data_IF_583355771156
#
_entry.id   IF_583355771156
#
_cell.length_a   1.000
_cell.length_b   1.000
_cell.length_c   1.000
_cell.angle_alpha   90.00
_cell.angle_beta   90.00
_cell.angle_gamma   90.00
#
_symmetry.space_group_name_H-M   'P 1'
#
loop_
_entity.id
_entity.type
_entity.pdbx_description
1 polymer ?
#
# COMPACT_ATOMS: atom_id res chain seq x y z
N UNK A 1 52.75 -4.90 -82.42
CA UNK A 1 54.40 -4.99 -82.22
C UNK A 1 54.66 -3.53 -82.04
N UNK A 2 55.51 -3.79 -80.26
CA UNK A 2 56.38 -2.25 -80.04
C UNK A 2 55.58 -1.55 -79.53
N UNK A 3 56.23 -0.82 -78.23
CA UNK A 3 56.94 -1.36 -77.01
C UNK A 3 56.62 -0.10 -75.88
N UNK A 4 56.57 -0.39 -74.61
CA UNK A 4 57.43 -0.19 -73.71
C UNK A 4 58.16 1.39 -73.04
N UNK A 5 56.85 1.94 -71.79
CA UNK A 5 58.01 2.30 -70.71
C UNK A 5 58.58 2.93 -70.10
N UNK A 6 59.02 3.79 -69.49
CA UNK A 6 58.71 4.00 -67.91
C UNK A 6 59.26 5.38 -67.19
N UNK A 7 58.83 6.15 -66.29
CA UNK A 7 59.41 6.69 -64.90
C UNK A 7 59.11 8.34 -64.53
N UNK A 8 58.84 8.51 -63.68
CA UNK A 8 58.67 8.39 -61.78
C UNK A 8 60.02 9.65 -61.13
N UNK A 9 59.79 9.94 -60.27
CA UNK A 9 60.19 10.51 -59.14
C UNK A 9 59.11 11.99 -58.19
N UNK A 10 58.61 11.90 -57.32
CA UNK A 10 59.34 11.67 -55.78
C UNK A 10 59.68 13.09 -55.55
N UNK A 11 59.74 13.48 -54.18
CA UNK A 11 59.26 12.79 -52.80
C UNK A 11 58.62 13.84 -51.54
N UNK A 12 58.15 13.11 -50.65
CA UNK A 12 57.26 13.18 -49.40
C UNK A 12 58.19 14.13 -47.94
N UNK A 13 58.02 14.93 -47.70
CA UNK A 13 58.13 15.09 -46.51
C UNK A 13 57.28 15.95 -45.35
N UNK A 14 57.06 15.56 -43.88
CA UNK A 14 56.27 15.96 -42.74
C UNK A 14 56.48 17.01 -41.95
N UNK A 15 55.32 18.04 -41.81
CA UNK A 15 55.79 18.73 -40.40
C UNK A 15 54.49 18.56 -39.24
N UNK A 16 55.19 17.85 -38.09
CA UNK A 16 54.59 17.60 -36.67
C UNK A 16 54.11 18.34 -35.70
N UNK A 17 53.48 18.28 -34.70
CA UNK A 17 52.74 18.78 -33.75
C UNK A 17 51.43 19.99 -34.09
N UNK A 18 50.37 19.44 -33.24
CA UNK A 18 49.97 19.19 -31.77
C UNK A 18 48.85 19.25 -31.23
N UNK A 19 48.18 18.88 -30.59
CA UNK A 19 47.27 18.98 -29.73
C UNK A 19 45.82 17.87 -29.55
N UNK A 20 46.33 16.60 -28.57
CA UNK A 20 45.69 15.49 -27.89
C UNK A 20 44.82 16.42 -27.15
N UNK A 21 43.42 16.85 -27.48
CA UNK A 21 42.19 17.03 -26.85
C UNK A 21 42.00 15.53 -25.71
N UNK A 22 42.54 15.71 -24.51
CA UNK A 22 42.23 14.68 -23.67
C UNK A 22 40.82 14.70 -23.63
N UNK A 23 39.88 13.80 -23.58
CA UNK A 23 38.33 13.76 -23.20
C UNK A 23 38.34 13.81 -21.92
N UNK A 24 37.12 13.94 -21.31
CA UNK A 24 37.47 13.44 -19.75
C UNK A 24 36.54 12.24 -19.87
N UNK A 25 37.47 11.19 -19.44
CA UNK A 25 36.53 9.96 -18.85
C UNK A 25 35.86 10.37 -17.62
N UNK A 26 34.72 9.90 -17.66
CA UNK A 26 33.61 10.22 -16.83
C UNK A 26 33.38 8.73 -16.04
N UNK A 27 34.29 8.78 -14.80
CA UNK A 27 34.32 7.73 -13.86
C UNK A 27 33.48 7.90 -13.40
N UNK A 28 32.33 6.53 -13.76
CA UNK A 28 31.31 5.83 -13.11
C UNK A 28 31.82 5.36 -11.89
N UNK A 29 31.46 6.14 -10.61
CA UNK A 29 31.69 5.93 -9.31
C UNK A 29 30.28 5.21 -9.15
N UNK A 30 30.76 3.62 -9.25
CA UNK A 30 29.87 2.93 -8.55
C UNK A 30 29.46 2.77 -7.32
N UNK A 31 28.33 3.45 -6.40
CA UNK A 31 27.91 3.61 -5.32
C UNK A 31 27.98 2.25 -4.60
N UNK A 32 28.92 1.93 -3.36
CA UNK A 32 29.15 0.43 -2.71
C UNK A 32 28.06 -0.07 -2.71
N UNK A 33 27.78 -0.93 -3.45
CA UNK A 33 26.87 -2.15 -3.33
C UNK A 33 26.33 -2.77 -1.66
N UNK A 34 27.91 -3.04 -1.22
CA UNK A 34 27.81 -3.42 0.24
C UNK A 34 26.93 -1.97 1.12
N UNK A 35 27.12 -0.87 0.99
CA UNK A 35 26.19 -0.09 1.99
C UNK A 35 24.66 -0.25 1.88
N UNK A 36 24.79 -0.20 0.52
CA UNK A 36 22.88 -0.36 0.20
C UNK A 36 22.40 -1.59 0.67
N UNK A 37 23.15 -2.46 0.47
CA UNK A 37 22.85 -4.39 1.05
C UNK A 37 22.51 -4.06 2.68
N UNK A 38 23.67 -3.58 3.21
CA UNK A 38 23.83 -3.21 4.50
C UNK A 38 22.46 -2.32 5.33
N UNK A 39 22.05 -1.38 4.37
CA UNK A 39 20.97 -0.47 4.56
C UNK A 39 19.49 -1.38 4.31
N UNK A 40 19.48 -2.51 3.50
CA UNK A 40 18.62 -2.59 3.12
C UNK A 40 18.25 -4.00 4.09
N UNK A 41 19.51 -4.24 4.64
CA UNK A 41 18.82 -5.72 5.59
C UNK A 41 18.36 -5.16 6.89
N UNK A 42 18.83 -3.64 7.32
CA UNK A 42 18.85 -3.06 8.44
C UNK A 42 17.12 -2.85 8.58
N UNK A 43 16.67 -2.14 7.49
CA UNK A 43 15.80 -2.08 7.17
C UNK A 43 14.52 -2.73 7.35
N UNK A 44 15.15 -4.06 6.59
CA UNK A 44 14.86 -5.46 6.16
C UNK A 44 14.49 -5.80 8.51
N UNK A 45 15.13 -6.00 9.13
CA UNK A 45 15.48 -6.41 10.37
C UNK A 45 14.69 -5.71 11.12
N UNK A 46 14.34 -4.43 11.04
CA UNK A 46 12.96 -3.59 11.92
C UNK A 46 12.19 -3.80 11.14
N UNK A 47 11.63 -4.11 10.01
CA UNK A 47 10.83 -4.44 9.65
C UNK A 47 10.01 -6.00 9.89
N UNK A 48 10.87 -6.85 10.28
CA UNK A 48 10.22 -7.49 10.80
C UNK A 48 10.43 -7.98 12.11
N UNK A 49 10.89 -7.04 13.22
CA UNK A 49 10.57 -7.01 14.22
C UNK A 49 9.20 -6.15 14.07
N UNK A 50 8.84 -5.31 13.11
CA UNK A 50 7.24 -4.72 13.57
C UNK A 50 6.39 -5.28 12.82
N UNK A 51 6.88 -6.66 12.04
CA UNK A 51 6.01 -7.90 11.79
C UNK A 51 5.29 -8.90 12.60
N UNK A 52 6.15 -8.84 13.59
CA UNK A 52 6.11 -9.85 14.67
C UNK A 52 5.18 -9.32 15.43
N UNK A 53 4.63 -8.41 15.94
CA UNK A 53 3.50 -7.82 16.84
C UNK A 53 2.77 -8.23 16.74
N UNK A 54 1.97 -8.85 17.98
CA UNK A 54 0.77 -9.10 18.34
C UNK A 54 -0.46 -8.42 17.10
N UNK A 55 -1.59 -8.77 16.67
CA UNK A 55 -2.70 -8.07 16.09
C UNK A 55 -3.30 -7.05 16.81
N UNK A 56 -3.50 -7.98 17.57
CA UNK A 56 -4.34 -6.86 18.90
C UNK A 56 -3.22 -5.89 18.80
N UNK A 57 -2.00 -5.52 19.15
CA UNK A 57 -1.73 -4.46 19.62
C UNK A 57 -1.33 -3.21 17.92
N UNK A 58 -1.45 -4.33 16.65
CA UNK A 58 -1.37 -3.14 16.08
C UNK A 58 -3.10 -2.55 15.39
N UNK A 59 -3.70 -3.34 15.98
CA UNK A 59 -5.66 -3.04 15.96
C UNK A 59 -5.51 -2.11 16.97
N UNK A 60 -5.17 -2.07 18.39
CA UNK A 60 -5.25 -0.80 19.04
C UNK A 60 -4.62 0.71 18.80
N UNK A 61 -3.11 0.41 18.04
CA UNK A 61 -2.94 1.35 17.06
C UNK A 61 -3.29 2.09 16.43
N UNK A 62 -4.42 1.18 15.55
CA UNK A 62 -4.98 2.13 14.03
C UNK A 62 -6.22 2.64 14.81
N UNK A 63 -6.99 1.84 16.16
CA UNK A 63 -8.00 2.90 16.66
C UNK A 63 -7.74 3.95 17.35
N UNK A 64 -6.43 4.14 18.31
CA UNK A 64 -5.72 5.27 18.55
C UNK A 64 -5.32 5.97 17.35
N UNK A 65 -4.98 6.16 16.45
CA UNK A 65 -4.68 6.53 15.67
C UNK A 65 -6.05 7.33 14.57
N UNK A 66 -7.56 6.75 14.69
CA UNK A 66 -8.31 7.33 13.76
C UNK A 66 -9.64 7.56 14.84
N UNK A 67 -9.41 7.46 15.90
CA UNK A 67 -10.41 7.91 16.87
C UNK A 67 -11.38 9.45 16.74
N UNK A 68 -10.34 9.85 16.72
CA UNK A 68 -10.44 11.44 16.26
C UNK A 68 -10.96 11.56 14.70
N UNK A 69 -10.89 10.83 13.65
CA UNK A 69 -10.67 11.02 12.05
C UNK A 69 -11.97 10.29 11.73
N UNK A 70 -12.82 11.78 11.16
CA UNK A 70 -14.16 11.45 10.58
C UNK A 70 -13.89 10.18 9.22
N UNK A 71 -13.35 11.17 8.47
CA UNK A 71 -12.87 10.50 6.83
C UNK A 71 -12.35 8.68 7.57
N UNK A 72 -11.22 8.56 8.65
CA UNK A 72 -10.99 7.14 8.54
C UNK A 72 -11.54 6.56 9.42
N UNK A 73 -12.45 7.18 10.24
CA UNK A 73 -13.93 6.13 10.69
C UNK A 73 -14.98 5.83 9.86
N UNK A 74 -15.60 6.80 9.09
CA UNK A 74 -16.10 6.94 7.27
C UNK A 74 -15.74 5.49 6.85
N UNK A 75 -14.33 5.46 6.37
CA UNK A 75 -13.66 4.58 5.74
C UNK A 75 -13.89 3.41 6.11
N UNK A 76 -13.62 3.06 7.31
CA UNK A 76 -13.48 1.70 8.26
C UNK A 76 -14.82 1.10 8.50
N UNK A 77 -15.39 1.71 8.93
CA UNK A 77 -17.14 1.84 8.91
C UNK A 77 -17.42 1.08 7.75
N UNK A 78 -17.25 2.08 6.75
CA UNK A 78 -17.69 1.40 5.32
C UNK A 78 -17.50 -0.10 4.67
N UNK A 79 -16.23 -0.06 5.51
CA UNK A 79 -15.06 -1.58 4.97
C UNK A 79 -15.96 -2.55 5.81
N UNK A 80 -16.31 -2.13 7.15
CA UNK A 80 -17.04 -3.24 8.08
C UNK A 80 -18.48 -3.32 7.28
N UNK A 81 -18.89 -2.24 7.22
CA UNK A 81 -20.41 -2.40 6.41
C UNK A 81 -20.31 -3.53 5.35
N UNK A 82 -19.31 -3.46 4.14
CA UNK A 82 -19.16 -4.41 2.93
C UNK A 82 -18.95 -5.83 3.50
N UNK A 83 -17.76 -5.86 4.67
CA UNK A 83 -17.71 -7.08 5.20
C UNK A 83 -18.83 -8.02 5.58
N UNK A 84 -19.72 -7.57 6.79
CA UNK A 84 -21.01 -7.68 6.85
C UNK A 84 -22.23 -8.36 5.69
N UNK A 85 -22.09 -7.75 4.45
CA UNK A 85 -22.89 -7.97 3.38
C UNK A 85 -22.40 -9.39 2.70
N UNK A 86 -21.12 -9.66 3.15
CA UNK A 86 -20.72 -11.07 2.78
C UNK A 86 -20.81 -12.27 3.87
N UNK A 87 -21.18 -11.99 4.55
CA UNK A 87 -21.00 -12.71 6.17
C UNK A 87 -19.43 -13.04 6.90
N UNK A 88 -18.56 -11.75 6.44
CA UNK A 88 -17.71 -11.17 7.16
C UNK A 88 -18.16 -10.64 8.44
N UNK A 89 -18.49 -11.09 9.56
CA UNK A 89 -19.07 -10.71 11.07
C UNK A 89 -18.07 -11.23 11.95
N UNK A 90 -17.95 -10.41 13.33
CA UNK A 90 -17.00 -10.88 14.52
C UNK A 90 -17.83 -11.86 14.81
N UNK A 91 -18.98 -12.52 14.85
CA UNK A 91 -19.86 -13.92 14.99
C UNK A 91 -19.22 -14.93 14.00
N UNK A 92 -19.13 -15.88 14.62
CA UNK A 92 -18.94 -17.10 14.28
C UNK A 92 -17.65 -17.28 13.36
N UNK A 93 -16.63 -16.53 13.17
CA UNK A 93 -15.17 -16.57 12.45
C UNK A 93 -14.90 -18.33 11.91
N UNK A 94 -15.19 -18.86 12.67
CA UNK A 94 -14.70 -20.50 11.88
C UNK A 94 -15.84 -20.74 10.74
N UNK A 95 -17.18 -20.44 10.80
CA UNK A 95 -18.09 -20.79 10.26
C UNK A 95 -18.69 -19.84 8.91
N UNK A 96 -17.49 -18.92 8.82
CA UNK A 96 -18.01 -17.98 7.73
C UNK A 96 -17.65 -18.86 6.61
N UNK A 97 -18.56 -18.63 5.44
CA UNK A 97 -18.64 -19.22 4.04
C UNK A 97 -18.82 -18.02 3.03
N UNK A 98 -18.53 -18.40 1.55
CA UNK A 98 -18.40 -17.87 0.60
C UNK A 98 -19.62 -18.01 -0.13
N UNK A 99 -20.52 -16.97 0.03
CA UNK A 99 -22.03 -16.70 -0.54
C UNK A 99 -21.45 -16.25 -1.83
N UNK A 100 -22.47 -16.19 -2.64
CA UNK A 100 -22.74 -15.93 -4.59
C UNK A 100 -22.05 -14.54 -4.44
N UNK A 101 -22.43 -13.71 -3.40
CA UNK A 101 -21.88 -12.20 -3.79
C UNK A 101 -20.29 -12.15 -3.75
N UNK A 102 -19.53 -13.03 -2.98
CA UNK A 102 -18.39 -12.85 -2.27
C UNK A 102 -17.29 -12.42 -2.76
N UNK A 103 -17.27 -12.45 -4.51
CA UNK A 103 -16.32 -12.55 -5.32
C UNK A 103 -16.65 -10.68 -6.07
N UNK A 104 -17.47 -10.61 -6.25
CA UNK A 104 -18.16 -9.38 -6.63
C UNK A 104 -18.12 -8.12 -5.55
N UNK A 105 -18.49 -8.62 -4.51
CA UNK A 105 -18.41 -7.25 -3.09
C UNK A 105 -16.87 -7.52 -2.79
N UNK A 106 -16.05 -8.80 -2.69
CA UNK A 106 -14.63 -8.26 -2.14
C UNK A 106 -13.88 -7.47 -2.89
N UNK A 107 -14.19 -7.56 -4.42
CA UNK A 107 -12.91 -7.15 -5.58
C UNK A 107 -13.56 -5.68 -5.98
N UNK A 108 -14.58 -5.44 -6.24
CA UNK A 108 -15.49 -4.25 -6.32
C UNK A 108 -15.45 -3.14 -5.17
N UNK A 109 -15.41 -4.01 -4.05
CA UNK A 109 -15.89 -2.90 -2.92
C UNK A 109 -14.57 -3.10 -1.74
N UNK A 110 -14.54 -4.01 -1.61
CA UNK A 110 -13.72 -4.54 0.24
C UNK A 110 -12.32 -4.12 -0.56
N UNK A 111 -11.73 -4.83 -1.76
CA UNK A 111 -9.77 -4.51 -2.03
C UNK A 111 -9.72 -2.80 -2.10
N UNK A 112 -10.70 -2.06 -2.44
CA UNK A 112 -10.69 -0.31 -3.31
C UNK A 112 -10.69 0.27 -1.46
N UNK A 113 -11.81 -0.47 -1.17
CA UNK A 113 -12.29 0.46 0.71
C UNK A 113 -10.20 -0.18 1.80
N UNK A 114 -9.92 -0.78 1.83
CA UNK A 114 -8.87 -1.09 2.30
C UNK A 114 -7.97 -0.24 1.63
N UNK A 115 -7.59 -0.38 0.20
CA UNK A 115 -6.46 0.11 -0.38
C UNK A 115 -7.09 1.67 0.13
N UNK A 116 -8.20 2.19 -0.29
CA UNK A 116 -7.99 3.98 0.01
C UNK A 116 -8.00 4.09 1.84
N UNK A 117 -8.52 2.95 2.90
CA UNK A 117 -8.28 3.43 4.16
C UNK A 117 -6.48 3.70 4.79
N UNK A 118 -5.73 2.57 3.84
CA UNK A 118 -4.51 2.46 4.38
C UNK A 118 -3.72 3.83 3.50
N UNK A 119 -3.96 4.21 2.39
CA UNK A 119 -3.57 5.68 1.39
C UNK A 119 -3.85 6.81 2.22
N UNK A 120 -4.82 6.82 2.83
CA UNK A 120 -5.89 8.18 4.03
C UNK A 120 -4.65 8.40 5.24
N UNK A 121 -4.46 6.58 5.92
CA UNK A 121 -3.63 6.44 6.64
C UNK A 121 -2.43 6.87 5.91
N UNK A 122 -1.75 6.53 5.18
CA UNK A 122 -0.39 6.90 4.88
C UNK A 122 -0.33 8.81 4.58
N UNK A 123 -1.25 9.39 4.16
CA UNK A 123 -1.58 10.50 3.41
C UNK A 123 -1.45 11.23 5.09
N UNK A 124 -1.88 11.01 6.32
CA UNK A 124 -2.02 11.94 7.35
C UNK A 124 -0.76 11.09 8.45
N UNK A 125 0.01 10.68 7.54
CA UNK A 125 1.51 10.30 8.58
C UNK A 125 1.35 9.59 9.78
N UNK A 126 0.16 8.68 9.58
CA UNK A 126 -0.94 7.60 10.99
C UNK A 126 -0.14 5.82 10.74
N UNK A 127 0.10 5.92 9.29
CA UNK A 127 0.68 4.71 8.90
C UNK A 127 1.73 4.68 7.56
N UNK A 128 2.71 3.74 7.78
CA UNK A 128 3.81 3.33 7.07
C UNK A 128 3.69 2.31 5.77
N UNK A 129 2.72 1.27 6.66
CA UNK A 129 2.79 0.34 5.76
C UNK A 129 1.03 0.28 5.49
N UNK A 130 0.79 -0.34 3.87
CA UNK A 130 -0.81 -0.89 3.75
C UNK A 130 -0.52 -2.53 3.91
N UNK A 131 -1.73 -2.94 4.67
CA UNK A 131 -1.78 -4.21 4.48
C UNK A 131 -2.79 -4.70 3.52
N UNK A 132 -2.85 -5.94 2.91
CA UNK A 132 -2.88 -6.54 2.13
C UNK A 132 -4.37 -7.27 2.63
N UNK A 133 -4.98 -7.46 2.08
CA UNK A 133 -6.49 -8.41 1.95
C UNK A 133 -5.79 -9.13 1.33
N UNK A 134 -6.36 -11.00 1.86
CA UNK A 134 -6.33 -12.14 1.80
C UNK A 134 -7.76 -12.97 1.22
N UNK A 135 -7.87 -12.46 -0.29
CA UNK A 135 -9.10 -13.08 -0.49
C UNK A 135 -9.35 -14.84 -0.33
N UNK A 136 -8.38 -15.58 0.06
CA UNK A 136 -8.57 -16.77 -0.58
C UNK A 136 -8.62 -16.93 1.30
N UNK A 137 -9.26 -16.56 2.24
CA UNK A 137 -9.20 -17.02 3.37
C UNK A 137 -10.04 -15.99 4.02
N UNK A 138 -11.53 -16.77 3.85
CA UNK A 138 -12.37 -16.12 4.28
C UNK A 138 -12.46 -15.46 6.00
N UNK A 139 -11.44 -16.87 7.15
CA UNK A 139 -11.98 -16.99 8.15
C UNK A 139 -10.57 -15.40 8.31
N UNK A 140 -10.02 -15.32 8.04
CA UNK A 140 -8.84 -14.24 8.05
C UNK A 140 -8.73 -13.50 6.77
N UNK A 141 -9.52 -12.17 6.60
CA UNK A 141 -9.24 -11.45 5.56
C UNK A 141 -7.98 -10.29 5.53
N UNK A 142 -7.29 -10.28 6.53
CA UNK A 142 -6.78 -9.14 6.65
C UNK A 142 -6.57 -8.77 8.33
N UNK A 143 -5.18 -7.30 8.54
CA UNK A 143 -5.47 -6.69 9.59
C UNK A 143 -7.12 -5.86 9.93
N UNK A 144 -7.68 -5.73 9.01
CA UNK A 144 -8.92 -4.90 9.03
C UNK A 144 -9.89 -5.62 8.91
N UNK A 145 -9.60 -7.34 9.30
CA UNK A 145 -10.52 -8.28 9.66
C UNK A 145 -11.74 -8.04 10.64
N UNK A 146 -13.26 -7.22 10.87
CA UNK A 146 -13.99 -7.42 11.80
C UNK A 146 -13.57 -8.10 13.20
N UNK A 147 -12.87 -9.42 13.05
CA UNK A 147 -13.02 -10.38 14.02
C UNK A 147 -11.35 -9.45 15.05
N UNK A 148 -10.66 -8.77 14.42
CA UNK A 148 -9.47 -8.89 15.34
C UNK A 148 -10.32 -7.51 16.27
N UNK A 149 -11.06 -6.32 15.99
CA UNK A 149 -11.74 -5.15 16.53
C UNK A 149 -12.50 -5.55 17.27
N UNK A 150 -12.54 -4.77 18.94
CA UNK A 150 -12.89 -4.99 20.18
C UNK A 150 -14.60 -4.83 19.24
N UNK A 151 -15.76 -5.41 20.29
CA UNK A 151 -16.81 -5.61 19.71
C UNK A 151 -17.85 -4.85 19.93
N UNK A 152 -17.37 -3.65 20.69
CA UNK A 152 -18.22 -1.96 20.83
C UNK A 152 -17.82 -1.13 20.15
N UNK A 153 -16.24 -1.00 19.52
CA UNK A 153 -15.68 -0.40 18.57
C UNK A 153 -16.73 -0.82 17.08
N UNK A 154 -16.37 -1.82 16.83
CA UNK A 154 -16.94 -2.24 15.86
C UNK A 154 -18.58 -2.04 15.56
N UNK A 155 -19.31 -2.43 16.70
CA UNK A 155 -20.68 -1.63 16.63
C UNK A 155 -20.98 -0.13 16.40
N UNK A 156 -20.38 0.48 17.63
CA UNK A 156 -20.60 1.84 16.96
C UNK A 156 -20.15 2.31 15.26
N UNK A 157 -19.17 1.97 14.68
CA UNK A 157 -18.76 2.07 13.59
C UNK A 157 -20.08 2.02 13.04
N UNK A 158 -20.44 0.93 12.74
CA UNK A 158 -21.31 0.34 12.10
C UNK A 158 -22.90 1.21 12.33
N UNK A 159 -23.09 2.11 13.22
CA UNK A 159 -23.78 2.99 12.90
C UNK A 159 -23.76 4.57 12.81
N UNK A 160 -22.59 4.56 12.22
CA UNK A 160 -21.86 5.69 11.38
C UNK A 160 -21.50 6.83 12.84
N UNK A 161 -21.78 6.65 13.87
CA UNK A 161 -21.14 7.22 14.92
C UNK A 161 -20.14 6.72 16.09
N UNK A 162 -18.86 7.26 16.44
CA UNK A 162 -18.07 6.83 17.17
C UNK A 162 -17.67 7.92 18.39
N UNK A 163 -17.42 7.33 19.82
CA UNK A 163 -17.14 8.76 20.70
C UNK A 163 -18.03 9.99 20.43
N UNK A 164 -19.51 10.09 20.02
CA UNK A 164 -19.35 11.31 19.88
C UNK A 164 -19.36 11.95 18.05
N UNK A 165 -18.66 11.53 17.39
CA UNK A 165 -18.36 11.56 16.49
C UNK A 165 -19.20 11.27 15.55
N UNK A 166 -20.08 11.81 14.94
CA UNK A 166 -20.79 11.37 14.01
C UNK A 166 -20.24 11.54 12.49
N UNK A 167 -20.35 10.70 11.76
CA UNK A 167 -19.16 10.56 10.68
C UNK A 167 -20.33 10.40 9.00
N UNK A 168 -21.39 9.85 9.36
CA UNK A 168 -22.62 9.41 8.38
C UNK A 168 -21.96 10.45 6.85
N UNK A 169 -21.99 11.74 6.87
CA UNK A 169 -22.14 12.67 6.26
C UNK A 169 -20.84 13.11 5.68
N UNK A 170 -19.94 12.44 6.07
CA UNK A 170 -18.20 13.11 5.86
C UNK A 170 -18.23 12.38 4.07
N UNK A 171 -17.88 13.19 2.94
CA UNK A 171 -17.83 13.05 1.93
C UNK A 171 -16.96 12.16 1.56
N UNK A 172 -17.10 11.32 0.80
CA UNK A 172 -16.75 10.22 0.66
C UNK A 172 -16.62 10.17 -1.01
N UNK A 173 -15.88 9.88 -1.91
CA UNK A 173 -15.89 9.60 -3.01
C UNK A 173 -15.86 8.04 -3.25
N UNK A 174 -17.20 7.77 -3.28
CA UNK A 174 -17.53 6.52 -3.24
C UNK A 174 -19.23 6.75 -4.25
N UNK A 175 -18.99 5.48 -5.61
CA UNK A 175 -20.40 5.60 -6.11
C UNK A 175 -21.36 4.30 -5.16
N UNK A 176 -21.69 4.18 -3.94
CA UNK A 176 -22.30 3.65 -3.24
C UNK A 176 -21.99 4.54 -1.74
N UNK A 177 -23.32 3.92 -1.01
CA UNK A 177 -22.77 4.81 0.78
C UNK A 177 -23.34 3.03 1.60
N UNK A 178 -22.43 3.35 2.70
CA UNK A 178 -22.98 2.19 3.78
C UNK A 178 -24.53 2.65 4.50
N UNK A 179 -25.33 1.52 4.36
CA UNK A 179 -26.98 1.61 5.31
C UNK A 179 -26.53 1.39 7.03
N UNK A 180 -26.20 2.62 7.49
CA UNK A 180 -25.92 3.01 8.80
C UNK A 180 -27.06 2.25 9.80
N UNK A 181 -26.52 1.24 11.00
CA UNK A 181 -27.75 0.59 12.02
C UNK A 181 -28.58 1.26 12.48
N UNK A 182 -29.23 1.73 13.13
CA UNK A 182 -30.32 2.23 13.85
C UNK A 182 -29.56 2.48 15.49
N UNK A 183 -28.73 3.29 16.46
CA UNK A 183 -28.18 3.05 17.54
C UNK A 183 -29.64 2.81 18.09
N UNK A 184 -29.15 1.52 19.23
CA UNK A 184 -30.06 1.08 20.35
C UNK A 184 -30.20 2.12 21.36
N UNK A 185 -30.17 3.20 21.25
CA UNK A 185 -29.97 4.47 22.45
C UNK A 185 -31.77 4.24 23.34
N UNK A 186 -32.31 3.11 23.82
CA UNK A 186 -33.68 3.35 24.52
C UNK A 186 -33.43 4.48 25.28
N UNK A 187 -34.07 5.09 24.68
CA UNK A 187 -34.71 6.21 25.81
C UNK A 187 -35.58 5.62 26.86
#
# INVERSE_FOLDING_TARGET
MFRVTSRAALPCLRILSQLNVLSPVRSFKLPSIFSAVKRANEIDERFTKLAERPVDYKVMEIIKQIDTEPELLFQLGFFFYECKRIGITQDLVNNRKRGVLYWPIFLGNLIPLNRAFWETMHLMNKAQHSHRLNPFKINEIGLLDPKNFPPDFYKQLLTGKYNGIDFRDTKAFSMSRPQWEESKDTV
#
